data_IF_849835493533
#
_entry.id   IF_849835493533
#
_cell.length_a   1.000
_cell.length_b   1.000
_cell.length_c   1.000
_cell.angle_alpha   90.00
_cell.angle_beta   90.00
_cell.angle_gamma   90.00
#
_symmetry.space_group_name_H-M   'P 1'
#
loop_
_entity.id
_entity.type
_entity.pdbx_description
1 polymer ?
#
# COMPACT_ATOMS: atom_id res chain seq x y z
N UNK A 1 -28.38 54.37 21.82
CA UNK A 1 -28.78 53.50 20.86
C UNK A 1 -27.63 53.43 20.13
N UNK A 2 -26.16 52.89 20.42
CA UNK A 2 -25.46 52.57 19.42
C UNK A 2 -23.79 52.09 20.17
N UNK A 3 -23.72 50.67 20.06
CA UNK A 3 -22.47 50.05 20.65
C UNK A 3 -23.03 48.54 20.89
N UNK A 4 -23.53 48.05 20.00
CA UNK A 4 -23.84 46.55 19.75
C UNK A 4 -23.63 46.02 18.69
N UNK A 5 -23.38 47.09 17.19
CA UNK A 5 -23.34 46.58 15.86
C UNK A 5 -21.69 46.32 15.39
N UNK A 6 -20.93 46.57 16.17
CA UNK A 6 -19.13 46.24 15.67
C UNK A 6 -19.01 44.98 16.52
N UNK A 7 -19.04 44.33 17.24
CA UNK A 7 -18.71 43.10 17.83
C UNK A 7 -19.24 41.81 17.02
N UNK A 8 -20.52 42.10 16.10
CA UNK A 8 -21.01 41.07 15.44
C UNK A 8 -20.09 40.65 13.71
N UNK A 9 -19.58 41.37 13.29
CA UNK A 9 -18.99 41.38 12.12
C UNK A 9 -17.41 40.74 12.24
N UNK A 10 -16.38 41.12 13.74
CA UNK A 10 -15.42 40.00 13.71
C UNK A 10 -15.55 38.87 13.91
N UNK A 11 -16.68 38.32 14.60
CA UNK A 11 -17.04 37.41 15.10
C UNK A 11 -17.27 35.97 13.43
N UNK A 12 -17.47 36.59 12.53
CA UNK A 12 -18.25 35.85 10.81
C UNK A 12 -16.53 35.30 10.18
N UNK A 13 -15.75 36.22 10.40
CA UNK A 13 -14.76 36.03 9.47
C UNK A 13 -13.28 34.88 10.11
N UNK A 14 -13.00 34.55 11.07
CA UNK A 14 -12.44 33.45 11.50
C UNK A 14 -12.76 31.61 11.44
N UNK A 15 -14.29 32.00 11.13
CA UNK A 15 -14.38 30.49 10.42
C UNK A 15 -14.58 30.19 9.15
N UNK A 16 -13.93 28.74 8.67
CA UNK A 16 -13.76 28.25 6.81
C UNK A 16 -12.64 28.56 6.31
N UNK A 17 -11.76 27.98 7.16
CA UNK A 17 -10.08 27.80 5.73
C UNK A 17 -9.17 26.32 6.57
N UNK A 18 -10.32 25.38 6.62
CA UNK A 18 -9.56 23.97 6.34
C UNK A 18 -10.08 23.57 4.92
N UNK A 19 -8.75 24.17 4.22
CA UNK A 19 -8.86 23.59 3.06
C UNK A 19 -8.85 22.35 3.27
N UNK A 20 -9.63 20.94 2.99
CA UNK A 20 -9.19 19.96 3.15
C UNK A 20 -8.83 19.47 1.64
N UNK A 21 -7.58 19.20 1.17
CA UNK A 21 -6.53 19.29 0.68
C UNK A 21 -6.88 17.67 0.17
N UNK A 22 -7.42 17.44 -0.81
CA UNK A 22 -8.11 16.21 -1.36
C UNK A 22 -6.99 15.39 -2.03
N UNK A 23 -5.81 15.48 -1.58
CA UNK A 23 -4.45 14.38 -1.16
C UNK A 23 -5.33 12.87 -0.96
N UNK A 24 -5.27 12.33 -2.17
CA UNK A 24 -6.23 10.82 -1.71
C UNK A 24 -5.49 9.97 -0.82
N UNK A 25 -5.63 9.53 0.22
CA UNK A 25 -5.32 9.22 1.36
C UNK A 25 -4.67 7.88 1.11
N UNK A 26 -3.48 7.86 0.72
CA UNK A 26 -2.45 6.42 0.51
C UNK A 26 -2.34 5.77 1.85
N UNK A 27 -2.22 4.46 1.70
CA UNK A 27 -2.48 3.17 2.44
C UNK A 27 -1.10 3.66 3.50
N UNK A 28 -1.08 3.03 4.72
CA UNK A 28 0.30 3.02 5.35
C UNK A 28 1.59 2.45 4.55
N UNK A 29 3.18 3.13 4.96
CA UNK A 29 4.19 2.72 4.13
C UNK A 29 4.09 3.07 2.71
N UNK A 30 3.54 3.89 2.09
CA UNK A 30 3.14 4.77 1.07
C UNK A 30 3.18 6.17 0.79
N UNK A 31 3.40 6.52 -0.44
CA UNK A 31 3.20 8.11 -0.61
C UNK A 31 2.43 8.46 -2.38
N UNK A 32 1.78 9.12 -1.73
CA UNK A 32 1.15 9.81 -2.93
C UNK A 32 2.10 10.24 -4.04
N UNK A 33 2.33 9.85 -5.64
CA UNK A 33 3.27 10.88 -6.32
C UNK A 33 2.06 10.76 -7.84
N UNK A 34 1.98 11.73 -8.10
CA UNK A 34 2.00 12.63 -9.30
C UNK A 34 2.03 11.67 -10.77
N UNK A 35 3.63 11.25 -10.72
CA UNK A 35 3.74 10.33 -11.70
C UNK A 35 4.40 9.25 -11.00
N UNK A 36 3.72 8.74 -10.70
CA UNK A 36 3.89 6.99 -10.60
C UNK A 36 4.29 6.16 -12.02
N UNK A 37 5.00 5.28 -11.17
CA UNK A 37 5.17 4.06 -12.29
C UNK A 37 4.25 2.97 -11.59
N UNK A 38 3.55 2.27 -13.03
CA UNK A 38 2.74 1.20 -12.26
C UNK A 38 3.93 0.22 -11.60
N UNK A 39 5.49 -0.13 -12.18
CA UNK A 39 6.12 -0.93 -12.40
C UNK A 39 6.38 -1.06 -10.76
N UNK A 40 5.96 -1.38 -9.58
CA UNK A 40 6.23 -1.13 -8.57
C UNK A 40 6.10 -2.76 -8.19
N UNK A 41 7.00 -3.48 -7.28
CA UNK A 41 6.83 -4.90 -7.38
C UNK A 41 6.02 -5.05 -6.17
N UNK A 42 4.89 -5.75 -6.85
CA UNK A 42 3.98 -6.73 -5.92
C UNK A 42 4.73 -7.42 -5.00
N UNK A 43 4.08 -8.41 -3.88
CA UNK A 43 4.31 -9.18 -3.52
C UNK A 43 4.28 -10.61 -4.45
N UNK A 44 3.09 -10.83 -5.33
CA UNK A 44 3.27 -11.71 -6.26
C UNK A 44 4.21 -12.03 -7.28
N UNK A 45 4.86 -10.19 -7.62
CA UNK A 45 5.87 -10.55 -8.90
C UNK A 45 7.20 -11.06 -7.58
N UNK A 46 7.31 -10.57 -6.00
CA UNK A 46 8.29 -11.18 -5.55
C UNK A 46 8.83 -12.94 -5.28
N UNK A 47 7.66 -13.19 -5.21
CA UNK A 47 7.09 -14.64 -5.12
C UNK A 47 7.62 -15.58 -6.26
N UNK A 48 7.24 -14.73 -7.51
CA UNK A 48 6.75 -15.35 -8.58
C UNK A 48 8.76 -15.50 -9.36
N UNK A 49 9.20 -14.87 -9.17
CA UNK A 49 10.68 -13.78 -9.18
C UNK A 49 10.58 -13.40 -10.67
N UNK A 50 9.46 -12.40 -10.76
CA UNK A 50 9.40 -11.40 -11.99
C UNK A 50 10.13 -10.52 -11.79
N UNK A 51 11.18 -10.03 -12.29
CA UNK A 51 11.86 -8.39 -12.34
C UNK A 51 11.40 -7.16 -12.59
N UNK A 52 10.93 -6.47 -12.27
CA UNK A 52 10.78 -4.87 -12.14
C UNK A 52 11.00 -4.16 -13.97
N UNK A 53 12.15 -5.21 -14.19
CA UNK A 53 12.97 -4.44 -15.40
C UNK A 53 12.14 -4.56 -16.46
N UNK A 54 11.24 -5.93 -16.45
CA UNK A 54 10.15 -6.36 -18.13
C UNK A 54 8.87 -5.59 -18.10
N UNK A 55 9.33 -4.35 -17.39
CA UNK A 55 7.92 -3.68 -16.57
C UNK A 55 7.77 -2.64 -17.52
N UNK A 56 6.93 -2.31 -18.67
CA UNK A 56 6.85 -1.03 -19.37
C UNK A 56 6.48 0.21 -18.77
N UNK A 57 7.00 1.27 -18.53
CA UNK A 57 6.86 1.91 -17.22
C UNK A 57 5.54 2.68 -17.92
N UNK A 58 4.11 3.01 -17.14
CA UNK A 58 3.52 4.06 -17.54
C UNK A 58 3.08 4.31 -16.19
N UNK A 59 3.42 6.09 -16.74
CA UNK A 59 2.97 7.08 -15.36
C UNK A 59 1.51 7.30 -15.53
N UNK A 60 1.36 7.42 -14.00
CA UNK A 60 0.02 8.28 -13.77
C UNK A 60 0.05 8.67 -12.61
N UNK A 61 -0.82 9.29 -11.52
CA UNK A 61 -1.13 9.54 -10.26
C UNK A 61 -1.50 8.87 -9.36
N UNK A 62 -0.71 8.17 -8.27
CA UNK A 62 -0.97 6.62 -7.55
C UNK A 62 0.15 7.10 -6.21
N UNK A 63 -0.44 6.12 -5.25
CA UNK A 63 0.54 5.56 -4.23
C UNK A 63 1.03 4.45 -4.24
N UNK A 64 2.31 5.06 -3.92
CA UNK A 64 3.70 4.35 -4.67
C UNK A 64 4.40 3.71 -3.01
N UNK A 65 4.48 2.50 -2.82
CA UNK A 65 5.12 2.57 -1.57
C UNK A 65 6.53 2.54 -1.03
N UNK A 66 6.76 2.72 0.13
CA UNK A 66 8.70 3.53 0.44
C UNK A 66 9.36 1.81 -0.30
N UNK A 67 10.37 2.27 -0.07
CA UNK A 67 11.63 1.55 -0.93
C UNK A 67 11.65 0.47 0.34
N UNK A 68 12.31 -0.64 -0.10
CA UNK A 68 11.49 -1.80 1.13
C UNK A 68 10.36 -2.40 1.23
N UNK A 69 9.21 -2.07 0.60
CA UNK A 69 8.13 -2.35 0.29
C UNK A 69 7.59 -2.77 -0.79
N UNK A 70 6.74 -3.78 -0.81
CA UNK A 70 5.76 -4.29 -1.66
C UNK A 70 4.21 -4.03 -1.51
N UNK A 71 3.86 -3.91 -3.08
CA UNK A 71 1.80 -4.26 -2.66
C UNK A 71 1.46 -5.38 -2.00
N UNK A 72 0.59 -5.14 -1.42
CA UNK A 72 0.06 -6.88 -0.99
C UNK A 72 -1.48 -6.37 -0.38
N UNK A 73 -2.31 -6.78 -0.95
CA UNK A 73 -3.59 -6.81 -0.54
C UNK A 73 -4.42 -5.32 -0.56
N UNK A 74 -3.49 -4.13 -0.77
CA UNK A 74 -4.32 -2.69 -0.70
C UNK A 74 -3.76 -1.64 0.06
N UNK A 75 -2.03 -2.53 0.67
CA UNK A 75 -1.49 -1.99 1.61
C UNK A 75 0.28 -2.04 1.19
N UNK A 76 1.17 -1.17 1.54
CA UNK A 76 2.48 -1.68 1.31
C UNK A 76 2.82 -2.28 2.63
N UNK A 77 3.80 -3.95 2.52
CA UNK A 77 4.26 -4.44 3.37
C UNK A 77 5.60 -4.58 3.33
N UNK A 78 6.49 -4.88 4.12
CA UNK A 78 7.86 -5.07 4.19
C UNK A 78 8.25 -6.06 2.94
N UNK A 79 9.11 -5.93 2.38
CA UNK A 79 9.34 -6.99 1.21
C UNK A 79 9.68 -8.71 1.62
N UNK A 80 10.28 -8.64 2.42
CA UNK A 80 10.57 -9.46 3.12
C UNK A 80 9.65 -10.44 4.13
N UNK A 81 8.54 -10.12 4.05
CA UNK A 81 7.00 -10.28 4.64
C UNK A 81 6.63 -11.38 3.11
N UNK A 82 6.55 -10.64 2.05
CA UNK A 82 6.45 -11.21 1.14
C UNK A 82 7.20 -13.10 0.82
N UNK A 83 8.21 -12.28 0.63
CA UNK A 83 9.12 -13.93 1.11
C UNK A 83 8.47 -15.31 2.07
N UNK A 84 8.78 -14.65 3.33
CA UNK A 84 7.96 -15.62 4.49
C UNK A 84 7.03 -16.25 4.19
N UNK A 85 5.99 -15.23 3.93
CA UNK A 85 4.89 -16.19 3.23
C UNK A 85 4.40 -16.88 2.45
N UNK A 86 5.50 -16.61 0.82
CA UNK A 86 5.79 -17.91 0.10
C UNK A 86 6.19 -19.35 0.42
N UNK A 87 7.18 -19.33 1.23
CA UNK A 87 7.68 -20.38 2.15
C UNK A 87 6.63 -20.98 3.26
N UNK A 88 5.66 -20.41 3.52
CA UNK A 88 4.69 -21.07 4.56
C UNK A 88 3.27 -21.67 4.25
N UNK A 89 3.19 -21.13 2.54
CA UNK A 89 2.10 -21.94 1.39
C UNK A 89 2.55 -23.00 0.53
N UNK A 90 3.71 -23.22 0.65
CA UNK A 90 4.86 -24.56 0.14
C UNK A 90 4.70 -25.67 0.90
N UNK A 91 5.07 -25.21 3.06
CA UNK A 91 5.38 -26.23 3.58
C UNK A 91 4.24 -26.88 4.47
N UNK A 92 2.86 -26.64 3.80
CA UNK A 92 1.45 -27.27 4.04
C UNK A 92 1.30 -28.39 2.95
N UNK A 93 2.20 -28.69 2.33
CA UNK A 93 2.15 -30.17 1.78
C UNK A 93 3.12 -30.65 1.91
N UNK A 94 3.50 -30.70 3.11
CA UNK A 94 4.23 -32.39 4.21
C UNK A 94 3.44 -32.24 5.22
N UNK A 95 2.09 -33.40 4.65
CA UNK A 95 1.53 -34.62 5.55
C UNK A 95 1.13 -35.64 4.21
N UNK A 96 2.06 -36.24 4.24
CA UNK A 96 2.47 -37.74 5.20
C UNK A 96 3.05 -38.68 4.47
N UNK A 97 4.47 -39.02 5.46
CA UNK A 97 5.35 -40.45 5.32
C UNK A 97 4.81 -41.59 6.16
N UNK A 98 3.70 -41.94 5.50
CA UNK A 98 2.94 -43.13 5.55
C UNK A 98 3.35 -44.12 4.63
N UNK A 99 4.35 -45.03 4.63
CA UNK A 99 4.24 -46.35 4.85
C UNK A 99 3.29 -47.49 4.01
N UNK A 100 3.76 -48.16 3.23
CA UNK A 100 3.79 -49.57 3.16
C UNK A 100 4.78 -50.08 2.27
N UNK A 101 5.69 -51.10 3.26
CA UNK A 101 6.06 -51.88 2.85
C UNK A 101 4.95 -53.20 3.07
N UNK A 102 5.04 -54.18 2.44
CA UNK A 102 4.13 -55.07 1.77
C UNK A 102 4.41 -55.53 0.76
N UNK A 103 4.94 -56.61 0.92
CA UNK A 103 4.72 -57.99 0.96
C UNK A 103 4.51 -58.55 -0.08
N UNK A 104 4.84 -59.24 -1.16
CA UNK A 104 4.92 -60.54 -1.49
C UNK A 104 5.30 -60.93 -2.94
#
# INVERSE_FOLDING_TARGET
MTKIRELVVFSVVLAISAQVDETPDCPENSRFQEYATICDPTCQDIIEGHNKDDCIPRYMPDCVCFEGFSWFHGVCVPTEECERNATTSSTAVATDPADRDGDK
#
